data_IF_453910104504
#
_entry.id   IF_453910104504
#
_cell.length_a   1.000
_cell.length_b   1.000
_cell.length_c   1.000
_cell.angle_alpha   90.00
_cell.angle_beta   90.00
_cell.angle_gamma   90.00
#
_symmetry.space_group_name_H-M   'P 1'
#
loop_
_entity.id
_entity.type
_entity.pdbx_description
1 polymer ?
#
# COMPACT_ATOMS: atom_id res chain seq x y z
N UNK A 1 -2.69 8.86 10.12
CA UNK A 1 -3.53 8.86 8.71
C UNK A 1 -4.56 7.87 8.77
N UNK A 2 -5.42 8.67 7.75
CA UNK A 2 -7.17 7.44 7.64
C UNK A 2 -6.78 6.45 6.30
N UNK A 3 -7.67 6.10 6.47
CA UNK A 3 -8.22 5.00 5.00
C UNK A 3 -8.28 6.48 3.65
N UNK A 4 -9.20 7.16 4.47
CA UNK A 4 -9.70 7.86 2.92
C UNK A 4 -8.17 8.89 2.80
N UNK A 5 -7.06 9.53 3.77
CA UNK A 5 -6.30 9.94 3.47
C UNK A 5 -5.13 9.48 2.33
N UNK A 6 -5.35 8.19 2.77
CA UNK A 6 -4.44 7.09 1.87
C UNK A 6 -4.97 6.79 0.20
N UNK A 7 -6.11 6.43 0.38
CA UNK A 7 -7.14 6.77 -1.25
C UNK A 7 -6.77 7.91 -1.46
N UNK A 8 -6.60 9.02 -1.18
CA UNK A 8 -6.51 10.36 -1.74
C UNK A 8 -4.98 10.83 -2.06
N UNK A 9 -3.97 10.05 -1.59
CA UNK A 9 -2.70 10.45 -2.31
C UNK A 9 -2.72 9.59 -3.21
N UNK A 10 -2.82 8.07 -3.22
CA UNK A 10 -2.61 6.99 -4.23
C UNK A 10 -3.29 7.84 -5.54
N UNK A 11 -4.54 8.43 -4.83
CA UNK A 11 -5.51 8.98 -6.22
C UNK A 11 -4.46 9.94 -6.86
N UNK A 12 -4.15 11.14 -6.27
CA UNK A 12 -3.20 12.12 -6.63
C UNK A 12 -1.48 11.51 -7.36
N UNK A 13 -1.39 9.74 -7.36
CA UNK A 13 -0.24 9.49 -8.31
C UNK A 13 0.97 9.20 -7.17
N UNK A 14 0.47 9.56 -5.74
CA UNK A 14 1.75 8.96 -4.78
C UNK A 14 1.87 7.43 -4.91
N UNK A 15 3.23 6.72 -4.49
CA UNK A 15 3.21 5.35 -4.17
C UNK A 15 3.04 5.20 -3.36
N UNK A 16 2.48 4.11 -2.93
CA UNK A 16 2.28 3.50 -1.80
C UNK A 16 3.75 2.05 -1.52
N UNK A 17 4.30 1.90 -0.73
CA UNK A 17 5.77 1.17 -0.99
C UNK A 17 5.47 -0.20 0.54
N UNK A 18 6.31 -0.63 0.14
CA UNK A 18 5.80 -1.97 1.40
C UNK A 18 7.22 -2.36 1.32
N UNK A 19 7.50 -2.90 2.10
CA UNK A 19 9.21 -3.97 2.63
C UNK A 19 8.88 -4.62 3.76
N UNK A 20 9.45 -5.70 3.62
CA UNK A 20 9.70 -6.73 4.62
C UNK A 20 10.72 -5.88 5.77
N UNK A 21 10.78 -5.93 7.10
CA UNK A 21 11.80 -5.29 7.63
C UNK A 21 11.67 -6.09 9.11
N UNK A 22 12.58 -6.79 9.91
CA UNK A 22 12.99 -7.42 11.01
C UNK A 22 11.24 -8.50 11.26
N UNK A 23 10.48 -9.77 9.81
CA UNK A 23 10.05 -10.14 10.25
C UNK A 23 8.35 -9.25 10.05
N UNK A 24 8.66 -8.52 10.19
CA UNK A 24 7.27 -7.38 9.55
C UNK A 24 7.01 -6.41 8.65
N UNK A 25 5.87 -5.94 8.05
CA UNK A 25 5.29 -5.42 7.03
C UNK A 25 5.79 -3.82 7.86
N UNK A 26 6.32 -3.12 6.47
CA UNK A 26 6.96 -1.74 6.81
C UNK A 26 5.70 -0.73 5.88
N UNK A 27 5.22 0.16 5.80
CA UNK A 27 4.57 0.48 4.56
C UNK A 27 4.97 2.18 4.69
N UNK A 28 4.92 3.00 3.68
CA UNK A 28 5.27 4.44 3.67
C UNK A 28 4.89 4.82 2.31
N UNK A 29 4.87 5.71 2.42
CA UNK A 29 4.78 6.77 1.34
C UNK A 29 6.24 7.44 1.31
N UNK A 30 6.67 7.71 -0.19
CA UNK A 30 7.66 8.18 -0.63
C UNK A 30 8.15 9.65 -0.27
N UNK A 31 7.08 10.73 -1.03
CA UNK A 31 6.66 12.16 -1.13
C UNK A 31 5.46 12.72 -0.61
N UNK A 32 5.52 13.47 0.48
CA UNK A 32 6.66 13.48 1.74
C UNK A 32 6.58 11.92 1.90
N UNK A 33 7.80 11.62 2.72
CA UNK A 33 8.11 10.60 3.40
C UNK A 33 7.33 10.06 4.57
N UNK A 34 6.45 9.23 4.33
CA UNK A 34 5.47 9.09 5.56
C UNK A 34 5.13 7.84 5.95
N UNK A 35 5.44 6.97 7.29
CA UNK A 35 4.99 5.69 7.43
C UNK A 35 3.72 5.41 7.40
N UNK A 36 3.32 4.09 7.22
CA UNK A 36 1.70 3.87 7.61
C UNK A 36 2.01 3.31 7.92
N UNK A 37 0.87 2.90 9.36
CA UNK A 37 0.86 1.50 10.10
C UNK A 37 0.14 0.51 9.35
N UNK A 38 0.74 -0.31 9.80
CA UNK A 38 0.27 -1.63 8.89
C UNK A 38 -1.51 -1.87 9.08
N UNK A 39 -2.13 -1.79 10.11
CA UNK A 39 -3.22 -1.76 10.66
C UNK A 39 -4.33 -0.75 9.61
N UNK A 40 -3.68 -0.11 9.21
CA UNK A 40 -4.46 0.67 8.09
C UNK A 40 -4.52 -0.04 6.81
N UNK A 41 -3.79 -0.50 6.51
CA UNK A 41 -3.31 -1.31 5.31
C UNK A 41 -4.41 -2.08 5.06
N UNK A 42 -3.98 -3.31 6.09
CA UNK A 42 -4.84 -4.27 6.24
C UNK A 42 -6.29 -3.92 6.44
N UNK A 43 -7.18 -2.77 7.02
CA UNK A 43 -8.27 -2.34 6.88
C UNK A 43 -8.96 -1.89 5.17
N UNK A 44 -8.00 -1.14 4.56
CA UNK A 44 -8.07 -1.11 3.29
C UNK A 44 -7.69 -2.12 2.38
N UNK A 45 -6.80 -3.36 2.55
CA UNK A 45 -7.35 -4.38 1.90
C UNK A 45 -8.73 -4.90 1.93
N UNK A 46 -9.02 -4.79 3.23
CA UNK A 46 -10.33 -5.63 3.53
C UNK A 46 -11.08 -5.16 3.28
N UNK A 47 -11.60 -4.07 3.04
CA UNK A 47 -12.90 -3.17 3.18
C UNK A 47 -13.22 -3.04 1.51
N UNK A 48 -12.02 -3.35 0.12
CA UNK A 48 -12.94 -2.88 -1.09
C UNK A 48 -11.58 -3.81 -1.95
N UNK A 49 -10.90 -4.20 -1.81
CA UNK A 49 -9.21 -4.09 -2.77
C UNK A 49 -8.94 -2.80 -3.24
N UNK A 50 -9.31 -1.70 -2.74
CA UNK A 50 -8.86 -0.05 -2.75
C UNK A 50 -7.27 -0.10 -4.03
N UNK A 51 -6.96 -0.82 -3.19
CA UNK A 51 -5.29 -0.85 -3.89
C UNK A 51 -5.27 -1.93 -4.37
N UNK A 52 -4.00 -2.19 -5.45
CA UNK A 52 -3.86 -3.45 -6.31
C UNK A 52 -2.44 -3.44 -5.64
N UNK A 53 -1.84 -4.81 -5.91
CA UNK A 53 -0.28 -5.05 -6.48
C UNK A 53 0.01 -4.68 -7.72
N UNK A 54 1.50 -4.21 -7.98
CA UNK A 54 1.67 -3.75 -9.13
C UNK A 54 2.61 -4.38 -9.41
N UNK A 55 2.96 -5.92 -9.67
CA UNK A 55 3.28 -7.13 -10.05
C UNK A 55 4.50 -7.09 -9.55
N UNK A 56 5.05 -6.51 -8.45
CA UNK A 56 6.86 -5.96 -8.08
C UNK A 56 6.72 -7.13 -6.90
N UNK A 57 6.56 -8.51 -6.61
CA UNK A 57 5.87 -9.25 -5.70
C UNK A 57 7.50 -9.82 -4.88
N UNK A 58 7.56 -9.36 -3.65
CA UNK A 58 9.09 -10.13 -3.00
C UNK A 58 8.45 -11.73 -3.35
N UNK A 59 10.07 -12.15 -3.73
CA UNK A 59 9.84 -13.97 -3.99
C UNK A 59 8.67 -14.49 -4.89
N UNK A 60 8.12 -13.93 -5.68
CA UNK A 60 6.91 -14.30 -6.29
C UNK A 60 5.44 -14.23 -5.45
N UNK A 61 5.36 -13.88 -4.27
CA UNK A 61 4.65 -14.06 -3.53
C UNK A 61 3.55 -13.08 -3.34
N UNK A 62 2.00 -13.52 -3.89
CA UNK A 62 1.14 -12.84 -3.71
C UNK A 62 0.97 -12.13 -1.71
N UNK A 63 0.35 -10.55 -2.25
CA UNK A 63 0.46 -9.89 -0.69
C UNK A 63 1.52 -9.69 -0.25
N UNK A 64 2.52 -9.65 -1.04
CA UNK A 64 3.97 -9.00 -1.42
C UNK A 64 4.67 -8.14 -2.15
N UNK A 65 4.26 -7.85 -2.65
CA UNK A 65 4.39 -6.19 -3.73
C UNK A 65 5.32 -5.12 -3.19
N UNK A 66 6.22 -4.88 -3.32
CA UNK A 66 7.34 -3.90 -3.12
C UNK A 66 6.17 -2.31 -3.11
N UNK A 67 5.23 -2.83 -4.25
CA UNK A 67 5.00 -0.95 -4.51
C UNK A 67 2.93 -1.29 -4.79
N UNK A 68 2.43 -0.97 -4.50
CA UNK A 68 0.84 -0.96 -4.61
C UNK A 68 0.54 0.37 -5.08
N UNK A 69 -0.78 0.46 -5.73
CA UNK A 69 -1.47 1.60 -6.47
C UNK A 69 -2.94 1.45 -6.12
N UNK A 70 -4.01 2.61 -6.53
CA UNK A 70 -5.11 2.63 -6.46
C UNK A 70 -5.70 1.68 -7.43
N UNK A 71 -6.54 0.75 -6.80
CA UNK A 71 -7.96 0.05 -7.82
C UNK A 71 -8.38 0.91 -9.13
N UNK A 72 -8.26 1.58 -10.31
CA UNK A 72 -8.86 1.75 -11.03
C UNK A 72 -9.98 1.30 -11.25
N UNK A 73 -11.32 2.05 -10.97
CA UNK A 73 -12.38 1.16 -10.88
C UNK A 73 -13.01 1.51 -12.52
N UNK A 74 -12.90 0.82 -13.69
CA UNK A 74 -13.43 0.70 -14.46
C UNK A 74 -14.73 0.19 -14.86
#
# INVERSE_FOLDING_TARGET
>A
MNTAQIIARLRNGDKLHMQLSDGKRVWWFEGPHQNIPEKVITAIIAADDAIMETGDSLFGLIGNSQTWEVKDGS
#
